data_IF_302811561338
#
_entry.id   IF_302811561338
#
_cell.length_a   1.000
_cell.length_b   1.000
_cell.length_c   1.000
_cell.angle_alpha   90.00
_cell.angle_beta   90.00
_cell.angle_gamma   90.00
#
_symmetry.space_group_name_H-M   'P 1'
#
loop_
_entity.id
_entity.type
_entity.pdbx_description
1 polymer ?
#
# COMPACT_ATOMS: atom_id res chain seq x y z
N UNK A 1 14.73 2.30 3.11
CA UNK A 1 13.53 1.75 3.89
C UNK A 1 12.21 1.64 3.59
N UNK A 2 11.86 0.45 3.20
CA UNK A 2 10.32 0.42 2.64
C UNK A 2 9.35 0.67 3.37
N UNK A 3 8.39 1.18 2.57
CA UNK A 3 7.01 0.86 3.47
C UNK A 3 6.11 0.00 2.67
N UNK A 4 5.33 -0.83 3.67
CA UNK A 4 4.20 -1.65 2.79
C UNK A 4 2.98 -1.59 3.93
N UNK A 5 1.70 -2.15 3.26
CA UNK A 5 0.25 -1.83 3.44
C UNK A 5 0.18 -3.54 3.77
N UNK A 6 -0.48 -3.36 5.43
CA UNK A 6 -0.87 -5.19 5.54
C UNK A 6 -2.10 -4.67 5.72
N UNK A 7 -3.10 -5.64 5.65
CA UNK A 7 -4.40 -5.97 6.33
C UNK A 7 -4.64 -7.09 6.40
N UNK A 8 -4.57 -7.55 7.91
CA UNK A 8 -4.71 -8.94 8.01
C UNK A 8 -3.60 -9.70 8.44
N UNK A 9 -3.63 -10.55 7.18
CA UNK A 9 -2.61 -11.29 6.59
C UNK A 9 -2.15 -11.59 5.87
N UNK A 10 -2.20 -10.45 5.13
CA UNK A 10 -2.08 -9.68 3.56
C UNK A 10 -1.40 -8.56 3.38
N UNK A 11 -1.19 -8.20 2.25
CA UNK A 11 -0.19 -7.12 1.67
C UNK A 11 -1.20 -6.70 0.63
N UNK A 12 -0.53 -5.53 0.14
CA UNK A 12 -1.11 -4.57 -0.44
C UNK A 12 -0.12 -5.12 -2.04
N UNK A 13 -0.10 -5.64 -2.44
CA UNK A 13 0.72 -5.99 -3.90
C UNK A 13 0.26 -5.29 -4.86
N UNK A 14 -0.61 -4.75 -5.34
CA UNK A 14 -0.98 -3.94 -6.29
C UNK A 14 -2.12 -3.16 -6.47
N UNK A 15 -2.11 -1.68 -6.92
CA UNK A 15 -2.73 -0.68 -6.49
C UNK A 15 -2.71 0.30 -7.91
N UNK A 16 -3.73 0.64 -8.67
CA UNK A 16 -4.28 1.61 -9.62
C UNK A 16 -4.82 2.78 -9.18
N UNK A 17 -4.32 4.23 -9.37
CA UNK A 17 -5.76 5.09 -8.95
C UNK A 17 -6.02 5.83 -10.40
N UNK A 18 -7.32 5.74 -10.73
CA UNK A 18 -7.10 6.45 -11.90
C UNK A 18 -7.11 8.22 -12.13
N UNK A 19 -6.21 8.33 -12.77
CA UNK A 19 -5.99 9.65 -12.68
C UNK A 19 -6.45 10.47 -13.70
N UNK A 20 -7.50 10.31 -14.46
CA UNK A 20 -8.02 10.83 -15.28
C UNK A 20 -9.37 11.79 -14.46
N UNK A 21 -9.60 11.57 -13.28
CA UNK A 21 -10.73 12.71 -12.38
C UNK A 21 -9.75 12.44 -11.01
N UNK A 22 -8.87 13.18 -10.69
CA UNK A 22 -7.74 13.10 -9.55
C UNK A 22 -8.80 13.82 -8.64
N UNK A 23 -9.99 14.23 -8.60
CA UNK A 23 -10.46 14.62 -7.49
C UNK A 23 -11.44 13.81 -7.34
N UNK A 24 -11.62 12.80 -7.79
CA UNK A 24 -12.54 11.34 -7.10
C UNK A 24 -11.70 10.29 -6.43
N UNK A 25 -10.51 10.35 -6.56
CA UNK A 25 -9.74 9.34 -5.99
C UNK A 25 -10.45 7.91 -6.16
N UNK A 26 -9.93 8.26 -7.02
CA UNK A 26 -11.27 6.33 -7.57
C UNK A 26 -10.02 5.72 -7.78
N UNK A 27 -9.81 4.55 -6.91
CA UNK A 27 -9.04 3.12 -6.88
C UNK A 27 -9.58 2.08 -8.37
N UNK A 28 -9.26 1.99 -9.00
CA UNK A 28 -9.40 0.90 -9.87
C UNK A 28 -9.38 -0.78 -9.63
N UNK A 29 -8.15 -0.50 -9.20
CA UNK A 29 -7.44 -2.02 -9.48
C UNK A 29 -6.35 -2.52 -8.25
N UNK A 30 -6.99 -3.02 -7.00
CA UNK A 30 -6.55 -3.46 -5.76
C UNK A 30 -6.10 -4.85 -5.52
N UNK A 31 -5.32 -5.23 -5.03
CA UNK A 31 -5.09 -6.39 -5.33
C UNK A 31 -3.93 -6.80 -3.79
N UNK A 32 -4.45 -7.85 -2.97
CA UNK A 32 -3.88 -8.02 -2.02
C UNK A 32 -3.30 -9.60 -2.45
N UNK A 33 -2.01 -9.61 -1.27
CA UNK A 33 -1.15 -11.23 -1.20
C UNK A 33 -0.65 -11.52 -0.15
N UNK A 34 -0.60 -12.97 0.17
CA UNK A 34 0.54 -13.15 1.11
C UNK A 34 1.78 -13.52 1.02
N UNK A 35 2.43 -13.53 -0.61
CA UNK A 35 3.42 -14.10 -1.19
C UNK A 35 3.98 -12.05 -1.19
N UNK A 36 3.46 -11.49 -2.05
CA UNK A 36 3.76 -10.09 -3.07
C UNK A 36 3.30 -9.22 -2.14
N UNK A 37 4.19 -8.17 -2.29
CA UNK A 37 4.04 -6.69 -1.77
C UNK A 37 4.50 -5.84 -2.52
N UNK A 38 3.96 -4.61 -2.35
CA UNK A 38 4.07 -2.94 -3.41
C UNK A 38 4.92 -2.55 -2.33
N UNK A 39 5.86 -2.03 -2.23
CA UNK A 39 6.71 -0.94 -1.50
C UNK A 39 6.48 0.39 -1.78
N UNK A 40 6.19 1.43 -0.82
CA UNK A 40 6.41 2.93 -1.34
C UNK A 40 7.85 3.41 -0.45
N UNK A 41 8.23 4.51 -1.06
CA UNK A 41 9.27 4.53 -0.82
C UNK A 41 9.28 5.51 0.00
N UNK A 42 8.52 6.60 0.74
CA UNK A 42 7.75 7.04 1.63
C UNK A 42 6.81 6.93 2.50
N UNK A 43 6.69 7.20 3.62
CA UNK A 43 5.64 6.48 4.61
C UNK A 43 4.43 7.88 4.46
N UNK A 44 4.78 8.97 3.90
CA UNK A 44 3.60 9.81 3.77
C UNK A 44 2.89 9.17 2.64
N UNK A 45 3.36 8.33 1.48
CA UNK A 45 2.67 8.15 0.49
C UNK A 45 2.02 6.71 0.88
N UNK A 46 2.67 5.50 1.54
CA UNK A 46 1.73 4.80 1.85
C UNK A 46 0.77 5.05 3.28
N UNK A 47 0.91 6.06 3.97
CA UNK A 47 -0.14 6.52 4.63
C UNK A 47 -1.57 7.09 4.26
N UNK A 48 -1.32 7.92 2.52
CA UNK A 48 -2.09 8.28 2.08
C UNK A 48 -3.14 7.22 1.39
N UNK A 49 -2.69 6.34 0.80
CA UNK A 49 -3.00 4.64 0.77
C UNK A 49 -4.05 4.28 1.48
N UNK A 50 -3.15 4.38 2.56
CA UNK A 50 -3.87 3.78 3.78
C UNK A 50 -5.52 4.34 4.37
N UNK A 51 -5.25 5.71 3.81
CA UNK A 51 -6.66 6.37 4.34
C UNK A 51 -7.70 6.35 3.19
N UNK A 52 -7.12 6.58 1.84
CA UNK A 52 -7.77 6.08 0.58
C UNK A 52 -8.64 4.77 0.61
N UNK A 53 -8.18 3.79 1.15
CA UNK A 53 -8.41 2.35 0.77
C UNK A 53 -9.75 1.95 2.45
N UNK A 54 -9.71 3.39 3.26
CA UNK A 54 -10.64 3.38 4.29
C UNK A 54 -11.69 4.46 3.89
N UNK A 55 -11.40 5.38 3.40
CA UNK A 55 -12.75 5.82 2.70
C UNK A 55 -13.15 5.88 1.51
N UNK A 56 -12.48 4.65 0.73
CA UNK A 56 -13.31 4.39 -0.19
C UNK A 56 -13.96 3.20 -0.30
N UNK A 57 -13.45 2.09 0.48
CA UNK A 57 -13.28 0.76 0.28
C UNK A 57 -13.52 0.29 1.90
N UNK A 58 -14.01 0.78 3.15
CA UNK A 58 -13.96 0.09 3.97
C UNK A 58 -12.90 -0.24 4.87
N UNK A 59 -11.68 -0.14 4.60
CA UNK A 59 -10.81 -1.43 4.21
C UNK A 59 -9.88 -0.66 5.48
N UNK A 60 -9.61 -1.39 6.54
CA UNK A 60 -9.38 -0.98 7.52
C UNK A 60 -7.29 -1.44 7.00
N UNK A 61 -6.28 -0.95 7.45
CA UNK A 61 -4.97 -1.55 7.24
C UNK A 61 -3.77 -0.34 7.81
N UNK A 62 -2.72 -0.82 7.58
CA UNK A 62 -1.35 -0.03 8.59
C UNK A 62 -0.55 -0.20 7.88
N UNK A 63 0.45 0.36 8.32
CA UNK A 63 1.69 1.05 6.99
C UNK A 63 2.89 0.22 8.07
N UNK A 64 3.67 -1.16 7.57
CA UNK A 64 4.55 -1.44 8.18
C UNK A 64 5.91 -1.09 7.90
N UNK A 65 6.45 -0.78 8.61
CA UNK A 65 7.99 -0.14 8.23
C UNK A 65 9.07 -1.42 7.86
N UNK A 66 9.60 -1.54 6.79
CA UNK A 66 10.43 -2.65 6.14
C UNK A 66 11.76 -2.58 5.95
N UNK A 67 13.11 -3.00 6.55
CA UNK A 67 14.53 -2.26 6.20
C UNK A 67 14.49 -3.12 5.23
N UNK A 68 15.06 -2.38 4.04
CA UNK A 68 15.46 -3.65 2.77
C UNK A 68 16.58 -3.68 3.23
N UNK A 69 17.66 -2.57 4.23
CA UNK A 69 18.86 -3.27 3.97
C UNK A 69 19.34 -4.28 4.23
N UNK A 70 18.54 -5.25 5.36
CA UNK A 70 18.55 -6.53 5.81
C UNK A 70 18.58 -7.67 4.57
N UNK A 71 18.45 -6.99 3.41
CA UNK A 71 18.64 -7.78 2.71
C UNK A 71 20.01 -8.25 1.80
N UNK A 72 20.63 -7.02 2.03
CA UNK A 72 22.04 -6.91 1.51
C UNK A 72 23.02 -7.66 2.42
N UNK A 73 22.82 -8.11 3.73
CA UNK A 73 23.59 -8.30 4.65
C UNK A 73 24.22 -9.96 4.34
N UNK A 74 23.19 -10.43 3.42
CA UNK A 74 23.62 -11.97 3.18
C UNK A 74 25.17 -12.24 2.08
#
# INVERSE_FOLDING_TARGET
MKYLIKCNNFYLAHIEVNSRFPESDFMEDIKFSVDESFSFETKEAAEAIVTKLFINLGIQSIVEERDEYNDKSK
#
